data_IF_913432570869
#
_entry.id   IF_913432570869
#
_cell.length_a   1.000
_cell.length_b   1.000
_cell.length_c   1.000
_cell.angle_alpha   90.00
_cell.angle_beta   90.00
_cell.angle_gamma   90.00
#
_symmetry.space_group_name_H-M   'P 1'
#
loop_
_entity.id
_entity.type
_entity.pdbx_description
1 polymer ?
#
# COMPACT_ATOMS: atom_id res chain seq x y z
N UNK A 1 -6.70 15.33 -24.79
CA UNK A 1 -5.37 14.77 -24.19
C UNK A 1 -5.41 13.52 -25.20
N UNK A 2 -4.09 13.57 -25.72
CA UNK A 2 -3.05 12.81 -26.17
C UNK A 2 -2.65 11.49 -25.19
N UNK A 3 -3.10 10.25 -25.58
CA UNK A 3 -2.18 9.07 -24.38
C UNK A 3 -1.32 8.52 -25.78
N UNK A 4 0.26 8.48 -25.20
CA UNK A 4 1.08 7.63 -25.70
C UNK A 4 1.13 6.23 -24.93
N UNK A 5 0.42 5.26 -25.80
CA UNK A 5 0.25 3.81 -25.48
C UNK A 5 1.66 3.22 -25.51
N UNK A 6 2.42 3.33 -26.30
CA UNK A 6 3.69 2.95 -26.76
C UNK A 6 4.21 3.04 -25.58
N UNK A 7 4.79 4.52 -25.17
CA UNK A 7 5.28 4.60 -23.66
C UNK A 7 4.30 3.77 -22.16
N UNK A 8 3.20 3.94 -22.11
CA UNK A 8 2.66 3.25 -20.70
C UNK A 8 2.89 2.19 -20.84
N UNK A 9 3.21 0.85 -22.03
CA UNK A 9 3.23 -0.15 -22.04
C UNK A 9 4.84 -0.92 -21.65
N UNK A 10 5.71 0.52 -21.17
CA UNK A 10 7.17 -0.18 -21.08
C UNK A 10 6.93 -0.29 -20.03
N UNK A 11 5.68 -0.05 -18.67
CA UNK A 11 5.64 -0.42 -17.21
C UNK A 11 4.77 -2.08 -17.52
N UNK A 12 4.26 -2.27 -18.35
CA UNK A 12 4.29 -3.92 -18.05
C UNK A 12 5.19 -4.82 -18.15
N UNK A 13 4.98 -5.65 -16.83
CA UNK A 13 5.94 -6.63 -16.32
C UNK A 13 6.49 -6.32 -14.76
N UNK A 14 6.66 -4.94 -15.16
CA UNK A 14 7.24 -4.06 -13.41
C UNK A 14 6.32 -4.55 -12.24
N UNK A 15 7.18 -5.25 -11.58
CA UNK A 15 6.87 -5.61 -10.35
C UNK A 15 7.64 -4.92 -8.78
N UNK A 16 7.68 -5.09 -8.01
CA UNK A 16 7.66 -4.19 -6.96
C UNK A 16 7.57 -5.44 -5.44
N UNK A 17 8.72 -5.17 -4.93
CA UNK A 17 8.39 -6.26 -3.67
C UNK A 17 8.86 -5.32 -2.51
N UNK A 18 8.08 -5.48 -1.30
CA UNK A 18 8.68 -5.19 0.25
C UNK A 18 7.63 -6.30 0.81
N UNK A 19 8.75 -6.28 2.20
CA UNK A 19 9.13 -7.16 3.56
C UNK A 19 8.09 -5.93 4.49
N UNK A 20 7.61 -6.78 5.53
CA UNK A 20 7.45 -6.30 6.68
C UNK A 20 6.98 -7.20 7.91
N UNK A 21 6.89 -6.80 9.14
CA UNK A 21 6.48 -7.67 10.36
C UNK A 21 5.44 -7.47 10.92
N UNK A 22 4.75 -8.78 11.30
CA UNK A 22 3.75 -8.21 11.77
C UNK A 22 3.91 -8.30 13.97
N UNK A 23 3.74 -6.97 14.08
CA UNK A 23 3.91 -6.80 15.67
C UNK A 23 2.93 -7.04 16.09
N UNK A 24 3.18 -7.32 17.54
CA UNK A 24 1.94 -7.49 18.50
C UNK A 24 1.07 -6.05 18.66
N UNK A 25 1.97 -4.94 18.51
CA UNK A 25 1.02 -3.24 18.64
C UNK A 25 0.26 -3.17 17.46
N UNK A 26 0.54 -3.67 16.26
CA UNK A 26 -0.43 -3.77 14.85
C UNK A 26 -1.62 -4.79 15.18
N UNK A 27 -1.53 -5.79 15.69
CA UNK A 27 -2.12 -6.92 16.19
C UNK A 27 -3.66 -5.91 17.20
N UNK A 28 -2.71 -5.35 18.51
CA UNK A 28 -3.43 -5.20 19.06
C UNK A 28 -4.13 -3.92 18.59
N UNK A 29 -3.54 -2.71 17.64
CA UNK A 29 -4.58 -1.96 17.24
C UNK A 29 -5.28 -2.47 16.05
N UNK A 30 -5.46 -3.37 14.71
CA UNK A 30 -6.03 -4.15 14.69
C UNK A 30 -7.58 -4.75 15.08
N UNK A 31 -7.16 -5.43 16.03
CA UNK A 31 -8.36 -6.08 16.81
C UNK A 31 -9.39 -4.74 17.57
N UNK A 32 -8.79 -3.88 18.18
CA UNK A 32 -9.63 -2.52 18.54
C UNK A 32 -10.28 -2.12 17.21
N UNK A 33 -10.01 -2.12 15.98
CA UNK A 33 -10.76 -1.41 14.97
C UNK A 33 -11.26 -2.37 14.15
N UNK A 34 -11.60 -4.00 14.81
CA UNK A 34 -12.48 -4.33 13.81
C UNK A 34 -14.00 -4.91 14.97
N UNK A 35 -13.68 -4.32 16.10
CA UNK A 35 -14.57 -4.93 17.21
C UNK A 35 -14.31 -6.12 18.17
N UNK A 36 -12.83 -6.49 18.12
CA UNK A 36 -12.50 -7.62 18.83
C UNK A 36 -12.05 -6.91 20.11
N UNK A 37 -12.00 -7.71 21.03
CA UNK A 37 -11.01 -7.82 22.38
C UNK A 37 -9.70 -6.95 22.17
N UNK A 38 -9.61 -6.02 22.08
CA UNK A 38 -8.14 -5.44 22.06
C UNK A 38 -7.11 -5.81 22.66
N UNK A 39 -6.78 -7.06 23.20
CA UNK A 39 -4.93 -7.61 23.33
C UNK A 39 -4.06 -8.27 22.61
N UNK A 40 -2.82 -8.01 23.06
CA UNK A 40 -1.44 -8.20 22.63
C UNK A 40 -1.55 -9.72 22.42
N UNK A 41 -1.03 -10.11 21.30
CA UNK A 41 -1.21 -11.36 21.03
C UNK A 41 0.39 -11.80 21.69
N UNK A 42 0.36 -13.23 22.28
CA UNK A 42 1.64 -13.55 22.53
C UNK A 42 2.37 -14.42 21.23
N UNK A 43 3.71 -14.55 20.87
CA UNK A 43 4.62 -14.99 20.16
C UNK A 43 4.10 -16.43 19.66
N UNK A 44 4.20 -16.74 18.37
CA UNK A 44 3.78 -18.06 17.71
C UNK A 44 2.55 -17.97 17.84
N UNK A 45 1.51 -16.69 18.60
CA UNK A 45 0.35 -16.94 18.02
C UNK A 45 -0.42 -16.59 16.15
N UNK A 46 -1.57 -17.43 16.24
CA UNK A 46 -2.13 -17.19 14.70
C UNK A 46 -2.29 -15.57 14.21
N UNK A 47 -2.07 -15.10 13.98
CA UNK A 47 -2.34 -13.54 13.10
C UNK A 47 -4.03 -13.55 12.82
N UNK A 48 -4.25 -12.88 13.09
CA UNK A 48 -5.91 -12.00 12.61
C UNK A 48 -5.89 -12.24 11.12
N UNK A 49 -7.24 -12.58 10.92
CA UNK A 49 -7.68 -12.24 9.12
C UNK A 49 -7.60 -11.39 8.74
N UNK A 50 -6.78 -10.99 7.83
CA UNK A 50 -6.77 -9.48 6.75
C UNK A 50 -5.75 -8.61 7.74
N UNK A 51 -4.81 -9.28 8.55
CA UNK A 51 -3.60 -8.49 9.08
C UNK A 51 -2.96 -8.02 7.99
N UNK A 52 -2.74 -8.76 6.99
CA UNK A 52 -1.98 -8.21 6.02
C UNK A 52 -2.30 -7.02 5.08
N UNK A 53 -3.09 -6.51 4.99
CA UNK A 53 -3.81 -5.34 4.14
C UNK A 53 -2.87 -4.11 5.65
N UNK A 54 -2.37 -4.11 6.35
CA UNK A 54 -2.12 -3.47 7.11
C UNK A 54 -0.64 -3.06 7.16
N UNK A 55 -0.12 -4.38 6.11
CA UNK A 55 1.33 -4.43 6.46
C UNK A 55 2.03 -3.71 5.33
N UNK A 56 3.26 -3.26 5.36
CA UNK A 56 3.87 -2.32 3.88
C UNK A 56 3.53 -1.34 3.39
N UNK A 57 3.07 -0.17 4.19
CA UNK A 57 2.21 1.34 3.60
C UNK A 57 3.02 1.57 3.45
N UNK A 58 3.10 2.27 1.74
CA UNK A 58 4.01 3.06 1.31
C UNK A 58 4.92 4.19 2.61
N UNK A 59 6.26 4.33 1.76
CA UNK A 59 7.14 5.21 2.64
C UNK A 59 7.35 5.84 1.91
N UNK A 60 7.12 7.05 1.66
CA UNK A 60 7.40 8.18 0.42
C UNK A 60 7.83 10.01 0.96
N UNK A 61 8.88 10.28 0.39
CA UNK A 61 9.35 11.70 1.09
C UNK A 61 8.07 12.75 1.12
N UNK A 62 8.05 13.57 1.54
CA UNK A 62 6.40 14.30 1.15
C UNK A 62 6.42 15.22 -0.53
N UNK A 63 8.26 15.34 -0.99
CA UNK A 63 8.42 16.06 -2.27
C UNK A 63 7.60 14.84 -3.07
N UNK A 64 7.15 13.84 -2.98
CA UNK A 64 7.18 12.17 -3.75
C UNK A 64 5.61 12.15 -3.34
N UNK A 65 5.11 13.20 -3.27
CA UNK A 65 3.53 12.84 -3.23
C UNK A 65 2.66 13.48 -3.89
N UNK A 66 1.46 13.19 -4.44
CA UNK A 66 1.10 13.82 -5.47
C UNK A 66 -0.05 14.43 -5.53
N UNK A 67 -1.10 15.48 -5.67
CA UNK A 67 -1.76 16.01 -5.12
C UNK A 67 -3.27 15.38 -4.74
N UNK A 68 -3.05 13.94 -5.26
CA UNK A 68 -3.83 13.05 -4.11
C UNK A 68 -3.69 12.53 -2.75
N UNK A 69 -2.55 13.03 -2.69
CA UNK A 69 -2.28 12.30 -1.90
C UNK A 69 -1.30 10.72 -1.68
N UNK A 70 -1.30 10.42 -3.06
CA UNK A 70 -0.38 9.36 -3.62
C UNK A 70 0.59 9.31 -3.86
N UNK A 71 1.92 8.22 -3.82
CA UNK A 71 3.03 8.89 -4.89
C UNK A 71 2.65 9.25 -6.00
N UNK A 72 3.78 9.89 -6.36
CA UNK A 72 3.32 10.66 -8.00
C UNK A 72 3.47 9.47 -8.82
N UNK A 73 2.82 9.69 -10.12
CA UNK A 73 2.83 8.67 -11.53
C UNK A 73 3.90 8.70 -12.10
N UNK A 74 4.51 7.35 -12.44
CA UNK A 74 5.70 7.61 -13.05
C UNK A 74 6.81 6.49 -11.96
N UNK A 75 6.32 6.26 -11.21
CA UNK A 75 7.08 5.24 -10.51
C UNK A 75 6.76 3.34 -10.62
N UNK A 76 6.35 3.01 -9.95
CA UNK A 76 5.83 1.60 -10.08
C UNK A 76 5.08 1.70 -11.06
N UNK A 77 3.59 2.57 -11.06
CA UNK A 77 2.66 2.72 -11.76
C UNK A 77 3.07 3.45 -12.74
N UNK A 78 1.98 3.43 -14.26
CA UNK A 78 2.65 4.43 -15.25
C UNK A 78 1.89 5.34 -15.29
N UNK A 79 2.38 6.88 -15.70
CA UNK A 79 2.37 8.04 -15.64
C UNK A 79 0.85 8.28 -16.94
N UNK A 80 -0.47 7.46 -16.36
CA UNK A 80 -1.46 7.87 -17.25
C UNK A 80 -1.88 8.99 -16.89
N UNK A 81 -2.27 10.32 -17.94
CA UNK A 81 -2.50 11.64 -17.77
C UNK A 81 -3.70 11.91 -17.76
N UNK A 82 -4.38 11.35 -16.84
CA UNK A 82 -5.97 11.28 -16.30
C UNK A 82 -5.94 11.91 -14.98
N UNK A 83 -6.89 12.85 -14.84
CA UNK A 83 -7.17 13.42 -14.06
C UNK A 83 -7.43 12.65 -12.70
N UNK A 84 -7.88 11.76 -12.31
CA UNK A 84 -8.40 10.85 -11.08
C UNK A 84 -7.52 8.95 -11.69
N UNK A 85 -7.40 9.06 -10.41
CA UNK A 85 -7.11 7.73 -10.22
C UNK A 85 -8.24 6.40 -9.87
N UNK A 86 -8.53 5.24 -10.82
CA UNK A 86 -9.31 4.24 -10.43
C UNK A 86 -8.37 3.09 -9.48
N UNK A 87 -9.12 2.69 -8.76
CA UNK A 87 -8.84 1.70 -7.91
C UNK A 87 -9.16 0.52 -8.57
#
# INVERSE_FOLDING_TARGET
>A
MQLDIDHLKSWIGKTEESSDIVTPHLVYRYRSTVEAQPTLPATGETAPLGIHWCLSPPVIPMSEVGPDGHAKRGGFLPPVPLPRRMW
#
